data_IF_139541154925
#
_entry.id   IF_139541154925
#
_cell.length_a   1.000
_cell.length_b   1.000
_cell.length_c   1.000
_cell.angle_alpha   90.00
_cell.angle_beta   90.00
_cell.angle_gamma   90.00
#
_symmetry.space_group_name_H-M   'P 1'
#
loop_
_entity.id
_entity.type
_entity.pdbx_description
1 polymer ?
#
# COMPACT_ATOMS: atom_id res chain seq x y z
N UNK A 1 -61.38 -6.45 -8.00
CA UNK A 1 -60.79 -5.09 -8.12
C UNK A 1 -59.39 -4.76 -7.30
N UNK A 2 -59.25 -4.25 -7.73
CA UNK A 2 -57.30 -4.39 -8.19
C UNK A 2 -56.81 -3.41 -6.74
N UNK A 3 -55.61 -3.24 -6.65
CA UNK A 3 -54.51 -3.06 -5.22
C UNK A 3 -54.56 -3.68 -4.14
N UNK A 4 -53.46 -4.47 -3.83
CA UNK A 4 -52.08 -4.03 -3.83
C UNK A 4 -51.23 -3.33 -2.84
N UNK A 5 -50.51 -3.81 -2.06
CA UNK A 5 -49.58 -3.01 -1.40
C UNK A 5 -48.50 -4.50 -0.67
N UNK A 6 -47.36 -4.97 -0.93
CA UNK A 6 -46.24 -3.92 -0.88
C UNK A 6 -46.19 -3.02 0.45
N UNK A 7 -44.99 -2.83 1.14
CA UNK A 7 -43.46 -3.35 1.16
C UNK A 7 -42.81 -3.45 2.98
N UNK A 8 -41.72 -5.09 2.51
CA UNK A 8 -40.67 -4.54 3.90
C UNK A 8 -40.54 -2.92 3.47
N UNK A 9 -40.13 -2.12 4.34
CA UNK A 9 -39.07 -1.16 4.19
C UNK A 9 -38.09 -1.54 5.49
N UNK A 10 -36.64 -2.16 5.40
CA UNK A 10 -35.72 -1.35 4.70
C UNK A 10 -34.78 -0.39 5.68
N UNK A 11 -33.65 -1.02 6.05
CA UNK A 11 -32.75 -0.51 6.73
C UNK A 11 -32.11 0.42 6.43
N UNK A 12 -32.48 1.13 5.33
CA UNK A 12 -31.43 2.83 4.51
C UNK A 12 -31.74 3.40 5.94
N UNK A 13 -30.88 4.24 6.48
CA UNK A 13 -30.67 5.20 7.34
C UNK A 13 -29.23 5.22 8.15
N UNK A 14 -28.64 4.48 7.95
CA UNK A 14 -26.74 4.07 8.69
C UNK A 14 -25.88 3.64 7.14
N UNK A 15 -26.16 3.67 6.01
CA UNK A 15 -24.97 3.65 5.17
C UNK A 15 -24.36 4.50 4.20
N UNK A 16 -25.12 5.88 4.45
CA UNK A 16 -25.10 6.99 3.19
C UNK A 16 -24.13 8.21 4.37
N UNK A 17 -22.82 8.07 5.23
CA UNK A 17 -22.76 9.35 5.74
C UNK A 17 -21.08 8.54 5.62
N UNK A 18 -20.52 7.62 5.20
CA UNK A 18 -18.53 7.16 4.99
C UNK A 18 -19.04 6.57 3.43
N UNK A 19 -19.52 7.36 2.66
CA UNK A 19 -19.19 6.75 1.13
C UNK A 19 -20.14 8.42 0.06
N UNK A 20 -19.00 9.36 0.59
CA UNK A 20 -18.70 10.37 -1.10
C UNK A 20 -17.59 10.63 -0.81
N UNK A 21 -16.54 10.08 -1.39
CA UNK A 21 -15.27 10.72 -1.48
C UNK A 21 -14.79 10.48 -2.57
N UNK A 22 -15.40 10.05 -2.95
CA UNK A 22 -14.74 9.15 -4.72
C UNK A 22 -15.67 11.00 -5.15
N UNK A 23 -14.78 11.90 -5.59
CA UNK A 23 -15.88 13.48 -5.79
C UNK A 23 -14.92 13.70 -6.78
N UNK A 24 -15.16 14.00 -8.08
CA UNK A 24 -14.80 14.34 -9.15
C UNK A 24 -14.08 13.98 -9.88
N UNK A 25 -12.55 13.51 -9.17
CA UNK A 25 -11.46 13.33 -9.89
C UNK A 25 -11.70 12.06 -10.70
N UNK A 26 -12.03 10.75 -10.07
CA UNK A 26 -12.35 9.74 -11.03
C UNK A 26 -12.92 10.12 -11.94
N UNK A 27 -14.07 9.96 -11.78
CA UNK A 27 -14.91 10.92 -12.71
C UNK A 27 -14.01 11.20 -14.32
N UNK A 28 -12.94 12.27 -13.96
CA UNK A 28 -12.16 12.60 -14.89
C UNK A 28 -10.91 11.69 -15.69
N UNK A 29 -10.58 11.11 -14.52
CA UNK A 29 -9.51 9.64 -14.96
C UNK A 29 -10.60 8.71 -15.82
N UNK A 30 -11.45 8.45 -15.50
CA UNK A 30 -12.50 7.98 -16.57
C UNK A 30 -12.87 8.81 -17.84
N UNK A 31 -13.01 9.90 -17.62
CA UNK A 31 -13.34 11.11 -19.22
C UNK A 31 -12.26 11.17 -20.04
N UNK A 32 -10.72 11.04 -19.34
CA UNK A 32 -9.65 10.56 -20.39
C UNK A 32 -9.79 9.26 -20.50
N UNK A 33 -9.87 8.69 -21.98
CA UNK A 33 -9.75 7.02 -21.84
C UNK A 33 -8.08 7.62 -21.96
N UNK A 34 -7.43 7.15 -20.84
CA UNK A 34 -5.78 6.71 -20.92
C UNK A 34 -5.46 5.51 -19.96
N UNK A 35 -5.67 4.23 -20.91
CA UNK A 35 -5.19 3.24 -20.16
C UNK A 35 -3.99 3.38 -19.04
N UNK A 36 -3.87 2.42 -18.25
CA UNK A 36 -3.20 2.48 -16.85
C UNK A 36 -1.40 2.33 -17.38
N UNK A 37 -1.08 2.11 -18.44
CA UNK A 37 -0.03 1.83 -19.54
C UNK A 37 0.13 3.49 -20.18
N UNK A 38 -0.54 4.44 -20.12
CA UNK A 38 -0.78 5.62 -20.83
C UNK A 38 -0.11 6.77 -19.68
N UNK A 39 0.09 6.40 -18.30
CA UNK A 39 0.50 7.26 -17.40
C UNK A 39 1.94 7.19 -17.30
N UNK A 40 1.82 8.38 -17.21
CA UNK A 40 3.04 8.83 -16.53
C UNK A 40 3.49 8.30 -14.95
N UNK A 41 4.85 8.03 -14.39
CA UNK A 41 4.97 7.53 -13.58
C UNK A 41 4.83 8.06 -12.15
N UNK A 42 5.02 9.39 -12.03
CA UNK A 42 4.06 10.63 -11.28
C UNK A 42 2.58 10.71 -11.91
N UNK A 43 1.93 10.20 -12.98
CA UNK A 43 0.60 10.03 -12.84
C UNK A 43 0.10 8.32 -12.25
N UNK A 44 0.59 7.74 -12.21
CA UNK A 44 0.84 6.45 -12.32
C UNK A 44 0.44 6.63 -10.61
N UNK A 45 1.58 7.07 -9.75
CA UNK A 45 1.59 7.30 -7.86
C UNK A 45 0.61 8.17 -7.72
N UNK A 46 0.09 9.30 -8.15
CA UNK A 46 -1.27 10.05 -8.18
C UNK A 46 -2.60 8.93 -8.42
N UNK A 47 -2.90 8.52 -9.34
CA UNK A 47 -3.59 7.44 -9.69
C UNK A 47 -3.91 6.06 -8.74
N UNK A 48 -2.85 5.64 -7.51
CA UNK A 48 -3.32 4.60 -6.50
C UNK A 48 -3.92 4.78 -5.57
N UNK A 49 -5.46 4.64 -5.26
CA UNK A 49 -6.21 4.97 -4.39
C UNK A 49 -5.96 4.15 -2.92
N UNK A 50 -5.76 5.38 -1.60
CA UNK A 50 -5.28 5.53 -0.19
C UNK A 50 -4.04 6.49 -0.39
N UNK A 51 -3.22 6.71 -1.59
CA UNK A 51 -1.98 7.37 -1.54
C UNK A 51 -2.28 8.72 -1.77
N UNK A 52 -3.02 9.38 -1.27
CA UNK A 52 -3.71 10.86 -0.69
C UNK A 52 -2.55 11.32 -0.34
N UNK A 53 -1.54 12.07 -1.13
CA UNK A 53 -0.03 13.36 -1.13
C UNK A 53 0.71 12.77 0.19
N UNK A 54 0.61 12.07 0.76
CA UNK A 54 1.75 11.34 2.01
C UNK A 54 3.23 11.76 1.81
N UNK A 55 3.49 11.60 0.55
CA UNK A 55 4.90 11.79 -0.05
C UNK A 55 5.19 13.32 -0.38
N UNK A 56 6.35 13.61 -0.03
CA UNK A 56 7.28 14.90 -0.45
C UNK A 56 8.31 14.37 -1.39
N UNK A 57 8.12 15.31 -2.74
CA UNK A 57 8.99 14.97 -4.20
C UNK A 57 10.04 15.80 -3.78
N UNK A 58 11.10 15.43 -3.70
CA UNK A 58 13.02 16.59 -3.45
C UNK A 58 13.25 16.18 -4.95
N UNK A 59 13.72 17.70 -5.37
CA UNK A 59 14.53 17.50 -6.65
C UNK A 59 16.25 17.32 -6.79
N UNK A 60 16.30 16.75 -7.56
CA UNK A 60 18.32 16.70 -7.30
C UNK A 60 18.86 18.18 -7.99
N UNK A 61 20.28 18.22 -7.33
CA UNK A 61 20.76 19.48 -7.77
C UNK A 61 21.34 19.85 -9.13
N UNK A 62 21.29 18.86 -10.36
CA UNK A 62 21.47 18.51 -11.28
C UNK A 62 20.39 19.50 -12.63
N UNK A 63 19.65 20.17 -12.00
CA UNK A 63 18.34 20.72 -13.03
C UNK A 63 18.01 19.46 -13.73
N UNK A 64 17.97 18.39 -13.41
CA UNK A 64 16.78 17.45 -14.15
C UNK A 64 15.45 17.83 -13.66
N UNK A 65 14.22 17.48 -14.51
CA UNK A 65 12.87 18.57 -14.97
C UNK A 65 12.05 17.26 -13.89
N UNK A 66 12.79 16.35 -12.84
CA UNK A 66 12.21 15.32 -12.24
C UNK A 66 12.66 15.07 -11.43
N UNK A 67 11.81 14.92 -9.89
CA UNK A 67 12.43 14.77 -8.54
C UNK A 67 13.18 13.57 -8.62
N UNK A 68 14.14 13.82 -7.73
CA UNK A 68 14.65 12.51 -7.41
C UNK A 68 15.09 11.39 -6.37
N UNK A 69 14.77 12.24 -5.46
CA UNK A 69 14.10 11.52 -3.92
C UNK A 69 12.46 11.78 -3.68
N UNK A 70 12.00 11.04 -2.51
CA UNK A 70 10.56 10.79 -2.63
C UNK A 70 10.61 10.56 -1.01
N UNK A 71 9.73 10.89 -0.14
CA UNK A 71 10.01 10.53 1.64
C UNK A 71 8.30 10.68 1.72
N UNK A 72 8.16 10.27 3.03
CA UNK A 72 7.12 10.47 3.71
C UNK A 72 6.87 11.63 4.49
N UNK A 73 6.11 12.73 4.11
CA UNK A 73 5.91 13.98 4.92
C UNK A 73 5.58 13.75 6.58
N UNK A 74 6.55 14.55 7.18
CA UNK A 74 7.31 14.64 8.57
C UNK A 74 5.51 14.28 9.04
N UNK A 75 4.86 15.42 8.99
CA UNK A 75 3.41 15.28 9.83
C UNK A 75 2.26 13.97 9.59
N UNK A 76 2.90 13.28 8.75
CA UNK A 76 1.80 11.92 8.24
C UNK A 76 3.01 10.66 8.44
N UNK A 77 3.82 10.52 8.80
CA UNK A 77 4.91 9.38 8.90
C UNK A 77 4.13 8.81 10.14
N UNK A 78 3.83 9.23 11.28
CA UNK A 78 3.39 8.87 12.29
C UNK A 78 1.92 7.48 11.99
N UNK A 79 0.73 8.72 11.45
CA UNK A 79 -0.25 8.35 11.04
C UNK A 79 -0.46 6.92 9.94
N UNK A 80 0.67 6.96 8.93
CA UNK A 80 0.80 5.67 7.71
C UNK A 80 1.92 4.77 8.21
N UNK A 81 3.20 5.36 8.60
CA UNK A 81 4.00 4.00 9.22
C UNK A 81 4.23 3.56 10.45
N UNK A 82 3.75 4.25 11.31
CA UNK A 82 3.86 3.97 12.62
C UNK A 82 3.08 4.18 13.76
N UNK A 83 1.51 3.94 13.04
CA UNK A 83 0.45 4.46 13.86
C UNK A 83 -0.43 3.69 14.57
N UNK A 84 0.88 1.95 14.93
CA UNK A 84 0.50 1.50 15.95
C UNK A 84 1.61 0.77 17.07
N UNK A 85 3.12 1.90 16.35
CA UNK A 85 3.67 1.55 17.25
C UNK A 85 4.22 2.58 18.01
N UNK A 86 5.38 2.05 19.54
CA UNK A 86 5.35 3.12 20.53
C UNK A 86 5.81 4.35 19.82
N UNK A 87 5.90 5.50 20.53
CA UNK A 87 5.79 6.68 20.32
C UNK A 87 7.17 7.09 20.34
N UNK A 88 8.01 6.23 21.24
CA UNK A 88 9.21 6.46 20.95
C UNK A 88 10.09 5.94 20.14
N UNK A 89 9.74 4.82 19.90
CA UNK A 89 10.04 4.27 18.40
C UNK A 89 10.34 5.11 16.98
N UNK A 90 8.99 5.47 16.67
CA UNK A 90 8.37 6.20 16.02
C UNK A 90 9.00 7.82 16.00
N UNK A 91 8.84 8.80 17.19
CA UNK A 91 10.15 9.43 17.29
C UNK A 91 11.15 9.32 16.43
N UNK A 92 12.02 8.67 17.49
CA UNK A 92 13.50 8.13 16.98
C UNK A 92 13.15 7.58 15.11
N UNK A 93 12.48 6.99 14.89
CA UNK A 93 12.86 6.62 13.11
C UNK A 93 12.37 7.54 12.45
N UNK A 94 11.42 8.37 12.75
CA UNK A 94 11.25 10.02 12.16
C UNK A 94 12.09 10.96 11.82
N UNK A 95 12.92 10.95 12.77
CA UNK A 95 14.29 11.27 13.10
C UNK A 95 15.13 11.30 12.03
N UNK A 96 15.22 9.63 12.03
CA UNK A 96 16.47 9.34 11.21
C UNK A 96 15.96 9.11 9.35
N UNK A 97 14.56 8.87 8.97
CA UNK A 97 14.23 8.77 7.91
C UNK A 97 14.71 9.86 6.73
N UNK A 98 15.20 9.27 5.56
CA UNK A 98 15.84 10.14 4.54
C UNK A 98 15.25 9.97 3.02
N UNK A 99 15.08 10.54 2.31
CA UNK A 99 14.14 10.49 0.92
C UNK A 99 14.95 9.39 0.21
N UNK A 100 13.90 8.48 -0.93
CA UNK A 100 14.13 7.34 -1.07
C UNK A 100 14.12 7.88 -2.81
N UNK A 101 15.47 6.79 -3.50
CA UNK A 101 15.16 7.14 -4.77
C UNK A 101 14.08 7.28 -5.94
N UNK A 102 13.70 7.84 -6.14
CA UNK A 102 12.51 8.12 -7.04
C UNK A 102 11.99 7.14 -8.35
N UNK A 103 13.32 7.23 -8.98
CA UNK A 103 13.79 6.53 -9.94
C UNK A 103 13.25 5.01 -10.34
N UNK A 104 13.76 4.73 -8.85
CA UNK A 104 13.30 3.03 -8.63
C UNK A 104 12.55 2.72 -8.61
N UNK A 105 10.99 3.50 -7.88
CA UNK A 105 10.05 3.29 -7.97
C UNK A 105 9.29 3.37 -9.60
N UNK A 106 9.50 3.91 -10.66
CA UNK A 106 9.05 4.41 -11.53
C UNK A 106 9.92 4.07 -12.70
N UNK A 107 10.85 3.17 -12.83
CA UNK A 107 11.51 2.85 -13.78
C UNK A 107 12.28 1.27 -13.66
N UNK A 108 12.00 0.83 -12.86
CA UNK A 108 12.13 -0.69 -12.32
C UNK A 108 11.31 -1.51 -13.25
N UNK A 109 12.42 -2.25 -14.31
CA UNK A 109 11.77 -3.41 -15.23
C UNK A 109 12.77 -4.46 -14.56
N UNK A 110 11.59 -5.47 -13.70
CA UNK A 110 12.59 -6.37 -13.22
C UNK A 110 12.61 -7.44 -14.43
N UNK A 111 11.94 -7.63 -15.73
CA UNK A 111 12.05 -8.23 -16.55
C UNK A 111 10.46 -9.29 -16.32
N UNK A 112 10.70 -10.45 -17.07
CA UNK A 112 9.98 -11.78 -16.44
C UNK A 112 11.47 -12.25 -15.55
N UNK A 113 10.74 -12.66 -14.55
CA UNK A 113 12.12 -12.53 -13.40
C UNK A 113 13.26 -13.51 -13.75
N UNK A 114 14.38 -13.32 -13.83
CA UNK A 114 15.23 -14.31 -14.10
C UNK A 114 15.33 -15.64 -13.59
N UNK A 115 15.62 -16.68 -13.86
CA UNK A 115 16.00 -18.12 -14.28
C UNK A 115 15.82 -18.49 -13.33
N UNK A 116 16.40 -17.56 -12.30
CA UNK A 116 16.77 -17.64 -10.23
C UNK A 116 15.96 -17.28 -9.59
N UNK A 117 15.18 -16.46 -9.56
CA UNK A 117 14.30 -15.38 -8.94
C UNK A 117 13.06 -16.42 -8.65
N UNK A 118 12.73 -16.97 -9.37
CA UNK A 118 11.54 -17.98 -9.36
C UNK A 118 12.00 -19.36 -8.58
N UNK A 119 13.12 -19.85 -8.54
CA UNK A 119 13.98 -20.61 -7.49
C UNK A 119 13.83 -20.54 -6.13
N UNK A 120 13.70 -19.26 -5.89
CA UNK A 120 13.77 -18.99 -4.38
C UNK A 120 12.44 -19.09 -3.71
N UNK A 121 11.77 -19.87 -2.96
CA UNK A 121 10.62 -19.83 -2.11
C UNK A 121 10.58 -18.99 -1.50
N UNK A 122 9.19 -18.04 -1.90
CA UNK A 122 9.16 -16.75 -1.12
C UNK A 122 7.97 -17.08 -0.52
N UNK A 123 7.63 -16.21 1.07
CA UNK A 123 6.37 -15.38 1.67
C UNK A 123 6.67 -14.75 2.07
N UNK A 124 4.63 -14.02 1.82
CA UNK A 124 4.65 -12.97 1.78
C UNK A 124 4.01 -12.71 3.67
N UNK A 125 3.88 -11.70 3.76
CA UNK A 125 3.11 -11.23 5.28
C UNK A 125 2.77 -10.31 5.20
N UNK A 126 1.25 -10.50 5.34
CA UNK A 126 0.69 -9.17 5.32
C UNK A 126 0.13 -8.35 6.89
N UNK A 127 0.27 -7.43 6.38
CA UNK A 127 -0.07 -6.14 7.57
C UNK A 127 -1.26 -5.58 7.68
N UNK A 128 -2.08 -6.03 8.55
CA UNK A 128 -3.65 -5.33 8.40
C UNK A 128 -4.11 -4.21 8.99
N UNK A 129 -3.23 -3.44 9.36
CA UNK A 129 -3.62 -2.33 9.59
C UNK A 129 -2.64 -1.20 9.08
N UNK A 130 -2.07 -1.42 7.78
CA UNK A 130 -0.84 -0.44 7.03
C UNK A 130 -1.60 0.17 6.36
N UNK A 131 -1.74 1.73 6.84
CA UNK A 131 -2.02 2.87 6.33
C UNK A 131 -0.90 3.53 4.85
N UNK A 132 -0.27 2.68 4.67
CA UNK A 132 0.85 3.03 3.47
C UNK A 132 0.49 2.41 2.85
N UNK A 133 0.40 0.93 2.86
CA UNK A 133 0.24 -0.51 1.75
C UNK A 133 -1.26 -1.08 1.96
N UNK A 134 -2.47 -0.33 1.38
CA UNK A 134 -3.65 -0.97 1.80
C UNK A 134 -3.91 -1.93 1.35
N UNK A 135 -4.76 -3.17 2.12
CA UNK A 135 -5.12 -4.57 2.46
C UNK A 135 -5.14 -5.05 0.51
N UNK A 136 -5.72 -3.85 -0.06
CA UNK A 136 -6.30 -4.18 -1.93
C UNK A 136 -4.51 -4.36 -2.41
N UNK A 137 -4.06 -3.13 -2.07
CA UNK A 137 -2.68 -3.48 -3.28
C UNK A 137 -1.91 -4.45 -2.80
N UNK A 138 -1.54 -4.86 -1.21
CA UNK A 138 -1.33 -6.20 -0.63
C UNK A 138 -2.07 -7.22 -1.57
N UNK A 139 -2.79 -7.29 -1.92
CA UNK A 139 -3.82 -8.32 -2.80
C UNK A 139 -2.96 -8.48 -3.73
N UNK A 140 -2.66 -7.21 -4.51
CA UNK A 140 -2.54 -7.17 -5.68
C UNK A 140 -1.47 -7.26 -6.11
N UNK A 141 -0.51 -7.12 -4.85
CA UNK A 141 0.84 -7.91 -5.11
C UNK A 141 1.01 -9.30 -5.10
N UNK A 142 0.24 -9.80 -4.47
CA UNK A 142 0.30 -11.15 -3.89
C UNK A 142 -0.24 -12.25 -5.32
N UNK A 143 -1.14 -11.61 -5.84
CA UNK A 143 -2.27 -11.90 -6.94
C UNK A 143 -1.10 -12.07 -8.39
N UNK A 144 -0.16 -10.53 -8.19
CA UNK A 144 1.32 -10.21 -9.62
C UNK A 144 2.19 -11.01 -9.45
N UNK A 145 2.83 -11.47 -8.10
CA UNK A 145 3.54 -12.18 -7.96
C UNK A 145 3.15 -13.46 -6.90
N UNK A 146 2.85 -14.32 -6.86
CA UNK A 146 2.26 -15.68 -6.46
C UNK A 146 3.86 -15.76 -5.35
N UNK A 147 3.33 -15.69 -3.85
CA UNK A 147 4.29 -17.02 -2.75
C UNK A 147 4.14 -17.96 -2.70
N UNK A 148 4.68 -18.91 -2.11
CA UNK A 148 4.43 -20.28 -1.42
C UNK A 148 3.53 -19.99 -0.45
N UNK A 149 3.68 -19.05 0.45
CA UNK A 149 2.35 -18.72 1.58
C UNK A 149 2.60 -17.31 1.96
N UNK A 150 1.58 -17.67 2.74
CA UNK A 150 1.22 -15.75 3.17
C UNK A 150 0.83 -16.28 4.53
N UNK A 151 0.96 -15.06 5.28
CA UNK A 151 0.81 -15.00 6.44
C UNK A 151 -0.16 -13.58 6.57
N UNK A 152 -0.35 -13.31 8.10
CA UNK A 152 -0.58 -11.94 8.42
C UNK A 152 -1.02 -11.51 9.66
N UNK A 153 -0.41 -10.02 10.04
CA UNK A 153 -0.17 -9.72 11.31
C UNK A 153 -0.91 -8.54 11.35
N UNK A 154 -1.33 -8.34 12.60
CA UNK A 154 -2.52 -7.15 12.83
C UNK A 154 -1.05 -5.90 13.49
N UNK A 155 -0.98 -5.28 12.68
CA UNK A 155 -0.25 -4.62 13.08
C UNK A 155 -0.32 -3.07 11.68
N UNK A 156 0.48 -1.85 11.78
CA UNK A 156 1.06 -1.02 11.06
C UNK A 156 1.95 -1.41 10.02
N UNK A 157 2.41 -0.65 9.31
CA UNK A 157 3.29 -0.84 7.98
C UNK A 157 4.29 -1.01 8.87
N UNK A 158 4.59 -0.84 10.22
CA UNK A 158 6.25 -1.42 10.39
C UNK A 158 5.94 -2.06 11.64
N UNK A 159 5.37 -3.64 11.18
CA UNK A 159 5.80 -4.63 12.59
C UNK A 159 6.65 -4.91 12.84
N UNK A 160 8.25 -4.93 12.93
CA UNK A 160 9.38 -4.49 13.75
C UNK A 160 9.29 -3.91 14.82
N UNK A 161 8.26 -2.55 14.83
CA UNK A 161 8.44 -1.84 16.03
C UNK A 161 6.57 -2.52 17.24
N UNK A 162 5.54 -2.89 16.02
CA UNK A 162 4.31 -2.20 16.37
C UNK A 162 4.28 -3.76 17.11
N UNK A 163 4.82 -4.89 16.48
CA UNK A 163 4.32 -6.36 16.53
C UNK A 163 5.48 -7.05 16.69
N UNK A 164 7.24 -6.73 17.31
CA UNK A 164 8.44 -7.74 17.41
C UNK A 164 8.21 -9.22 17.65
N UNK A 165 7.47 -9.69 18.71
CA UNK A 165 7.74 -10.97 19.14
C UNK A 165 6.31 -11.86 18.13
N UNK A 166 5.39 -10.96 17.73
CA UNK A 166 4.51 -12.20 16.33
C UNK A 166 5.12 -11.98 15.10
N UNK A 167 6.46 -10.63 15.18
CA UNK A 167 6.75 -11.07 13.75
C UNK A 167 7.99 -11.81 13.83
N UNK A 168 8.82 -12.28 14.77
CA UNK A 168 9.58 -13.12 15.05
C UNK A 168 9.03 -14.37 14.86
N UNK A 169 7.72 -14.94 16.03
CA UNK A 169 7.24 -16.05 15.85
C UNK A 169 6.94 -16.43 13.92
N UNK A 170 6.58 -15.52 13.48
CA UNK A 170 6.36 -15.70 11.64
C UNK A 170 7.09 -16.08 10.95
N UNK A 171 8.28 -15.45 11.25
CA UNK A 171 9.58 -16.08 10.88
C UNK A 171 10.44 -16.91 11.41
N UNK A 172 10.08 -17.82 11.84
CA UNK A 172 10.37 -19.19 12.47
C UNK A 172 9.14 -19.88 11.86
N UNK A 173 7.67 -19.50 11.46
CA UNK A 173 6.91 -20.67 10.99
C UNK A 173 7.69 -20.37 9.40
N UNK A 174 7.96 -19.17 9.02
CA UNK A 174 7.71 -19.21 7.70
C UNK A 174 8.99 -20.00 7.09
N UNK A 175 10.41 -20.02 7.97
CA UNK A 175 11.57 -20.87 7.92
C UNK A 175 11.30 -22.42 7.90
N UNK A 176 10.48 -22.64 8.87
CA UNK A 176 9.78 -24.32 9.13
C UNK A 176 9.08 -24.34 7.64
N UNK A 177 8.31 -23.63 7.10
CA UNK A 177 7.24 -24.23 5.82
C UNK A 177 8.50 -24.33 4.62
N UNK A 178 9.06 -23.42 4.63
CA UNK A 178 9.93 -23.28 3.68
C UNK A 178 10.87 -25.06 3.42
N UNK A 179 11.55 -25.59 4.52
CA UNK A 179 12.68 -26.45 4.61
C UNK A 179 12.13 -27.65 4.82
N UNK A 180 10.33 -27.87 4.41
CA UNK A 180 9.70 -28.86 4.61
C UNK A 180 9.35 -29.18 3.02
N UNK A 181 9.70 -28.78 2.15
CA UNK A 181 9.49 -29.35 0.36
C UNK A 181 10.52 -29.70 0.18
#
# INVERSE_FOLDING_TARGET
MDVGDKCIGDKGAMEDILFPTITKETQLLQRKRKSMSDLNPTQLVRALPGVNSSYEFIMGTKGLPVPTGIIVKPELQNQVLYNLSPIEDSTMASMLLRPSPVWSLLDLNFGKGGEGAESVARVYIKTLKDELCSTLMQELMISMWPPTQVFTIESDHSPFFSKPDQLFSLFVQALSSITTS
#
